data_IF_209955055577
#
_entry.id   IF_209955055577
#
_cell.length_a   1.000
_cell.length_b   1.000
_cell.length_c   1.000
_cell.angle_alpha   90.00
_cell.angle_beta   90.00
_cell.angle_gamma   90.00
#
_symmetry.space_group_name_H-M   'P 1'
#
loop_
_entity.id
_entity.type
_entity.pdbx_description
1 polymer ?
#
# COMPACT_ATOMS: atom_id res chain seq x y z
N UNK A 1 0.67 -0.01 -7.72
CA UNK A 1 1.40 0.50 -8.99
C UNK A 1 1.42 0.03 -10.29
N UNK A 2 0.87 -1.22 -9.87
CA UNK A 2 0.77 -2.28 -11.68
C UNK A 2 -0.76 -1.63 -12.38
N UNK A 3 -1.92 -1.14 -11.56
CA UNK A 3 -2.75 -0.88 -12.31
C UNK A 3 -2.26 0.74 -12.93
N UNK A 4 -3.43 0.62 -14.39
CA UNK A 4 -3.16 1.40 -15.10
C UNK A 4 -2.54 2.81 -14.99
N UNK A 5 -3.73 3.73 -14.13
CA UNK A 5 -3.44 4.68 -13.52
C UNK A 5 -2.52 5.38 -13.01
N UNK A 6 -2.58 4.30 -11.98
CA UNK A 6 -1.29 4.47 -11.02
C UNK A 6 0.03 4.33 -11.75
N UNK A 7 0.26 3.05 -13.03
CA UNK A 7 1.61 2.86 -13.74
C UNK A 7 1.82 4.48 -14.51
N UNK A 8 0.39 4.94 -14.84
CA UNK A 8 0.57 5.96 -15.73
C UNK A 8 1.22 7.43 -14.86
N UNK A 9 0.49 7.82 -14.13
CA UNK A 9 1.09 8.13 -13.11
C UNK A 9 2.60 8.33 -12.40
N UNK A 10 3.16 7.47 -12.50
CA UNK A 10 4.48 7.16 -12.04
C UNK A 10 5.17 7.15 -12.99
N UNK A 11 5.11 6.87 -14.80
CA UNK A 11 6.20 7.14 -15.84
C UNK A 11 6.03 8.46 -15.82
N UNK A 12 4.55 9.54 -15.97
CA UNK A 12 4.39 10.91 -15.74
C UNK A 12 5.39 11.44 -14.82
N UNK A 13 5.36 11.10 -13.67
CA UNK A 13 6.19 11.85 -12.75
C UNK A 13 7.80 11.55 -12.81
N UNK A 14 8.24 10.10 -13.36
CA UNK A 14 9.58 10.18 -13.55
C UNK A 14 9.91 10.86 -15.00
N UNK A 15 8.85 10.97 -15.97
CA UNK A 15 9.36 11.99 -16.92
C UNK A 15 9.21 13.01 -17.18
N UNK A 16 8.38 13.85 -15.85
CA UNK A 16 8.78 15.24 -15.43
C UNK A 16 9.57 15.68 -14.89
N UNK A 17 9.61 14.66 -13.16
CA UNK A 17 11.04 14.79 -12.67
C UNK A 17 12.37 15.46 -13.89
N UNK A 18 12.47 14.14 -14.58
CA UNK A 18 14.43 13.89 -15.14
C UNK A 18 14.21 14.89 -16.16
N UNK A 19 13.01 15.64 -16.88
CA UNK A 19 13.40 16.87 -17.95
C UNK A 19 13.33 18.06 -16.97
N UNK A 20 13.89 17.90 -16.05
CA UNK A 20 13.83 19.37 -15.23
C UNK A 20 15.00 18.97 -14.69
N UNK A 21 15.73 17.77 -14.55
CA UNK A 21 16.84 17.67 -14.06
C UNK A 21 16.54 17.19 -12.22
N UNK A 22 15.39 16.87 -12.03
CA UNK A 22 14.93 16.56 -10.44
C UNK A 22 15.13 15.19 -10.46
N UNK A 23 14.92 14.52 -9.27
CA UNK A 23 14.76 13.45 -8.85
C UNK A 23 13.29 12.53 -8.76
N UNK A 24 13.19 11.61 -9.29
CA UNK A 24 11.82 11.21 -8.82
C UNK A 24 11.76 10.30 -7.85
N UNK A 25 10.83 10.00 -6.79
CA UNK A 25 11.06 9.25 -5.94
C UNK A 25 9.64 8.11 -6.23
N UNK A 26 9.96 6.70 -5.59
CA UNK A 26 8.76 5.74 -6.17
C UNK A 26 8.25 5.67 -4.21
N UNK A 27 7.16 4.75 -4.14
CA UNK A 27 6.69 4.84 -2.71
C UNK A 27 7.19 3.81 -1.66
N UNK A 28 6.03 3.97 -0.55
CA UNK A 28 6.61 3.00 0.11
C UNK A 28 6.58 1.77 0.07
N UNK A 29 7.38 1.26 0.82
CA UNK A 29 7.15 -0.42 1.36
C UNK A 29 6.91 -0.67 2.49
N UNK A 30 5.29 -0.88 2.92
CA UNK A 30 4.97 -1.09 4.50
C UNK A 30 5.09 -2.65 4.83
N UNK A 31 5.36 -3.13 4.04
CA UNK A 31 5.67 -4.64 4.32
C UNK A 31 6.92 -5.23 5.31
N UNK A 32 6.60 -5.41 6.48
CA UNK A 32 7.60 -5.73 7.63
C UNK A 32 8.34 -7.38 7.11
N UNK A 33 9.44 -7.50 7.67
CA UNK A 33 10.25 -8.74 7.53
C UNK A 33 9.60 -9.88 8.44
N UNK A 34 9.50 -10.92 8.47
CA UNK A 34 9.18 -11.83 9.74
C UNK A 34 10.80 -12.06 10.36
N UNK A 35 11.01 -11.90 11.80
CA UNK A 35 11.84 -12.46 11.97
C UNK A 35 13.18 -13.27 11.81
N UNK A 36 12.23 -14.22 11.49
CA UNK A 36 13.17 -15.88 11.17
C UNK A 36 13.86 -15.28 9.89
N UNK A 37 14.77 -15.05 9.60
CA UNK A 37 15.42 -15.07 8.19
C UNK A 37 15.14 -15.91 7.45
N UNK A 38 15.39 -17.79 7.86
CA UNK A 38 15.94 -18.73 7.19
C UNK A 38 14.15 -19.13 6.77
N UNK A 39 13.34 -18.16 7.45
CA UNK A 39 11.55 -18.90 7.01
C UNK A 39 11.17 -18.45 5.37
N UNK A 40 10.59 -19.71 5.38
CA UNK A 40 9.63 -19.33 3.51
C UNK A 40 8.86 -17.89 3.85
N UNK A 41 8.38 -17.65 4.92
CA UNK A 41 7.74 -16.37 4.80
C UNK A 41 8.59 -15.35 5.18
N UNK A 42 9.62 -15.28 5.32
CA UNK A 42 10.93 -14.30 5.06
C UNK A 42 11.12 -13.92 3.63
N UNK A 43 11.60 -14.81 3.03
CA UNK A 43 11.84 -15.06 1.58
C UNK A 43 10.53 -14.70 0.50
N UNK A 44 9.41 -15.03 1.42
CA UNK A 44 8.28 -14.30 0.22
C UNK A 44 7.71 -12.94 0.31
N UNK A 45 8.50 -12.71 1.94
CA UNK A 45 7.89 -10.99 2.01
C UNK A 45 9.16 -10.24 1.33
N UNK A 46 10.59 -10.52 1.33
CA UNK A 46 11.40 -10.09 0.50
C UNK A 46 11.08 -10.09 -0.81
N UNK A 47 10.96 -11.61 -1.19
CA UNK A 47 10.96 -11.69 -3.11
C UNK A 47 9.69 -10.35 -3.50
N UNK A 48 8.34 -10.48 -2.83
CA UNK A 48 7.46 -9.51 -2.82
C UNK A 48 7.90 -7.90 -2.91
N UNK A 49 8.85 -7.49 -1.91
CA UNK A 49 9.41 -6.01 -1.80
C UNK A 49 10.22 -5.77 -3.17
N UNK A 50 11.08 -7.16 -3.41
CA UNK A 50 12.04 -6.55 -4.45
C UNK A 50 11.40 -6.73 -5.91
N UNK A 51 10.30 -7.75 -5.73
CA UNK A 51 9.60 -7.54 -7.32
C UNK A 51 9.04 -6.01 -7.16
N UNK A 52 8.32 -5.67 -6.39
CA UNK A 52 7.43 -4.32 -6.58
C UNK A 52 8.65 -3.53 -6.68
N UNK A 53 9.49 -2.91 -5.72
CA UNK A 53 10.68 -2.11 -5.85
C UNK A 53 10.98 -1.88 -7.20
N UNK A 54 11.70 -3.62 -8.05
CA UNK A 54 12.01 -3.34 -9.29
C UNK A 54 10.98 -2.67 -10.49
N UNK A 55 10.02 -2.99 -10.46
CA UNK A 55 8.90 -2.94 -11.12
C UNK A 55 8.92 -1.16 -11.22
N UNK A 56 9.74 -0.18 -9.71
CA UNK A 56 9.43 1.16 -9.66
C UNK A 56 10.94 1.72 -10.47
N UNK A 57 11.68 0.98 -10.39
CA UNK A 57 13.44 0.54 -10.49
C UNK A 57 13.32 1.03 -11.82
N UNK A 58 12.44 0.03 -12.83
CA UNK A 58 12.61 -0.14 -14.36
C UNK A 58 11.99 1.39 -15.13
N UNK A 59 10.73 2.32 -13.97
CA UNK A 59 10.13 3.10 -14.01
C UNK A 59 10.89 4.24 -14.16
N UNK A 60 12.39 3.93 -13.96
CA UNK A 60 13.46 4.84 -13.83
C UNK A 60 13.32 5.89 -12.11
N UNK A 61 12.90 5.88 -10.99
CA UNK A 61 12.89 6.15 -10.37
C UNK A 61 14.19 6.44 -9.47
N UNK A 62 14.40 7.61 -8.92
CA UNK A 62 15.73 7.58 -8.14
C UNK A 62 16.39 7.28 -7.17
N UNK A 63 15.26 6.47 -6.17
CA UNK A 63 15.16 6.04 -5.20
C UNK A 63 13.73 5.89 -4.78
N UNK A 64 13.51 5.10 -3.66
CA UNK A 64 12.24 4.34 -3.14
C UNK A 64 12.33 4.60 -1.50
N UNK A 65 11.06 4.64 -0.99
CA UNK A 65 11.30 4.12 0.67
C UNK A 65 10.94 2.81 0.92
N UNK A 66 11.41 2.48 2.34
CA UNK A 66 11.05 0.93 2.96
C UNK A 66 11.02 1.49 4.87
N UNK A 67 9.98 1.04 4.68
CA UNK A 67 9.76 0.54 6.44
C UNK A 67 10.90 0.22 7.14
N UNK A 68 10.67 -0.95 7.04
CA UNK A 68 11.50 -2.57 7.62
C UNK A 68 13.28 -1.59 7.82
N UNK A 69 13.79 -1.68 8.39
CA UNK A 69 15.89 -1.34 8.68
C UNK A 69 16.45 -2.26 7.57
N UNK A 70 15.94 -3.75 7.86
CA UNK A 70 16.27 -4.68 7.35
C UNK A 70 16.18 -5.05 6.01
N UNK A 71 15.44 -4.53 5.29
CA UNK A 71 15.14 -4.02 3.82
C UNK A 71 16.20 -2.96 3.36
N UNK A 72 16.67 -2.25 3.67
CA UNK A 72 17.54 -1.37 3.47
C UNK A 72 18.78 -2.46 2.92
N UNK A 73 19.49 -3.13 3.03
CA UNK A 73 20.69 -3.39 2.87
C UNK A 73 20.36 -4.37 1.40
N UNK A 74 19.15 -5.06 1.37
CA UNK A 74 18.58 -5.80 0.15
C UNK A 74 18.13 -4.91 -0.70
N UNK A 75 17.67 -3.96 -1.04
CA UNK A 75 17.24 -2.98 -1.24
C UNK A 75 17.89 -1.62 -2.33
N UNK A 76 19.45 -1.35 -1.18
CA UNK A 76 20.56 -1.05 -2.16
C UNK A 76 21.23 -1.56 -3.04
N UNK A 77 21.59 -2.87 -3.08
CA UNK A 77 21.78 -3.76 -3.46
C UNK A 77 21.09 -4.25 -5.03
N UNK A 78 19.60 -4.21 -5.00
CA UNK A 78 18.54 -4.46 -5.66
C UNK A 78 18.73 -3.33 -6.64
N UNK A 79 19.03 -2.06 -6.29
CA UNK A 79 18.81 -0.64 -7.20
C UNK A 79 20.63 -0.53 -7.38
N UNK A 80 21.46 -0.93 -7.15
CA UNK A 80 22.76 -0.92 -7.71
C UNK A 80 23.14 -1.92 -8.71
N UNK A 81 22.40 -3.32 -8.61
CA UNK A 81 22.32 -4.50 -9.56
C UNK A 81 21.61 -3.68 -11.04
N UNK A 82 20.21 -2.91 -10.80
CA UNK A 82 19.22 -2.62 -11.82
C UNK A 82 19.92 -0.74 -12.49
N UNK A 83 20.96 -0.23 -12.22
CA UNK A 83 21.19 1.12 -12.26
C UNK A 83 22.86 1.62 -12.13
N UNK A 84 22.56 2.85 -13.46
CA UNK A 84 24.14 3.11 -13.33
C UNK A 84 24.45 3.97 -12.49
N UNK A 85 25.28 4.22 -11.52
CA UNK A 85 25.45 5.19 -10.90
C UNK A 85 24.48 5.64 -9.77
N UNK A 86 24.82 6.78 -9.22
CA UNK A 86 23.89 7.38 -7.83
C UNK A 86 22.38 7.55 -8.20
N UNK A 87 22.02 7.82 -9.49
CA UNK A 87 20.49 7.98 -9.51
C UNK A 87 20.35 7.55 -11.04
N UNK A 88 19.20 7.66 -11.69
CA UNK A 88 18.61 7.56 -13.07
C UNK A 88 17.87 8.79 -13.56
N UNK A 89 18.70 10.15 -12.95
CA UNK A 89 18.27 11.09 -14.13
C UNK A 89 18.60 11.17 -15.61
N UNK A 90 19.59 10.35 -15.81
CA UNK A 90 19.43 10.00 -17.32
C UNK A 90 18.82 9.65 -18.39
N UNK A 91 17.78 9.05 -17.42
CA UNK A 91 16.82 7.66 -18.43
C UNK A 91 15.23 9.08 -18.19
N UNK A 92 15.23 9.65 -19.39
CA UNK A 92 14.39 10.40 -19.41
C UNK A 92 13.01 8.95 -20.31
N UNK A 93 12.23 9.01 -19.76
CA UNK A 93 11.22 8.17 -20.61
C UNK A 93 10.09 8.57 -21.55
N UNK A 94 10.66 7.95 -22.39
CA UNK A 94 9.45 8.31 -23.93
C UNK A 94 8.49 8.03 -23.83
N UNK A 95 7.42 8.39 -22.49
CA UNK A 95 5.64 8.18 -22.44
C UNK A 95 4.95 9.48 -23.15
N UNK A 96 3.64 8.89 -23.29
CA UNK A 96 2.69 10.04 -23.79
C UNK A 96 1.87 9.52 -23.01
N UNK A 97 1.53 10.16 -21.38
CA UNK A 97 0.48 9.80 -20.53
C UNK A 97 -0.67 11.03 -20.84
N UNK A 98 -1.99 10.61 -21.07
CA UNK A 98 -2.97 11.20 -21.18
C UNK A 98 -3.88 11.21 -19.72
N UNK A 99 -4.55 12.39 -19.54
CA UNK A 99 -5.55 12.46 -18.74
C UNK A 99 -6.91 11.24 -18.75
N UNK A 100 -7.42 10.54 -20.01
CA UNK A 100 -7.93 9.52 -19.37
C UNK A 100 -7.28 8.28 -18.80
N UNK A 101 -5.52 8.18 -19.29
CA UNK A 101 -4.76 7.22 -18.31
C UNK A 101 -5.02 7.31 -17.30
N UNK A 102 -4.96 8.72 -16.01
CA UNK A 102 -4.94 8.78 -14.86
C UNK A 102 -6.31 8.46 -14.29
N UNK A 103 -7.36 8.94 -15.38
CA UNK A 103 -8.41 9.28 -14.59
C UNK A 103 -9.00 8.02 -14.75
N UNK A 104 -8.70 6.52 -15.79
CA UNK A 104 -9.63 5.23 -15.68
C UNK A 104 -9.82 4.33 -14.46
N UNK A 105 -10.40 4.61 -13.84
CA UNK A 105 -10.90 3.48 -12.67
C UNK A 105 -10.49 2.44 -12.58
N UNK A 106 -9.67 1.85 -12.10
CA UNK A 106 -8.84 -0.05 -12.01
C UNK A 106 -10.27 -0.79 -11.93
N UNK A 107 -10.26 -1.71 -12.68
CA UNK A 107 -11.44 -2.77 -12.93
C UNK A 107 -11.28 -3.58 -11.09
N UNK A 108 -12.45 -3.77 -10.75
CA UNK A 108 -12.50 -4.76 -9.25
C UNK A 108 -13.94 -4.32 -8.69
N UNK A 109 -14.28 -5.00 -8.12
CA UNK A 109 -15.27 -4.68 -7.06
C UNK A 109 -15.27 -4.82 -5.45
N UNK A 110 -16.15 -4.84 -4.97
CA UNK A 110 -15.93 -4.89 -3.37
C UNK A 110 -16.00 -5.88 -2.67
N UNK A 111 -15.35 -6.80 -2.19
CA UNK A 111 -15.24 -8.11 -1.15
C UNK A 111 -15.92 -7.72 0.27
N UNK A 112 -16.54 -8.39 0.91
CA UNK A 112 -16.58 -8.36 2.36
C UNK A 112 -15.17 -8.55 3.17
N UNK A 113 -14.08 -9.37 2.04
CA UNK A 113 -12.93 -9.09 3.47
C UNK A 113 -12.23 -7.73 3.33
N UNK A 114 -12.37 -6.83 2.02
CA UNK A 114 -11.54 -5.57 1.82
C UNK A 114 -12.63 -4.70 2.47
N UNK A 115 -13.85 -4.79 3.03
CA UNK A 115 -14.81 -4.40 3.46
C UNK A 115 -14.19 -4.41 5.04
N UNK A 116 -14.21 -5.68 5.38
CA UNK A 116 -14.04 -5.55 7.19
C UNK A 116 -12.11 -4.94 7.24
N UNK A 117 -11.52 -5.40 6.51
CA UNK A 117 -10.17 -5.10 6.27
C UNK A 117 -10.00 -3.67 6.42
N UNK A 118 -10.49 -2.50 5.59
CA UNK A 118 -11.24 -0.75 6.01
C UNK A 118 -11.51 -0.74 7.19
N UNK A 119 -12.28 -1.26 7.31
CA UNK A 119 -12.97 -1.20 9.15
C UNK A 119 -12.22 -1.32 9.66
N UNK A 120 -11.67 -2.56 9.95
CA UNK A 120 -10.58 -2.75 11.08
C UNK A 120 -9.13 -1.82 10.92
N UNK A 121 -8.46 -1.22 10.16
CA UNK A 121 -7.58 -0.19 9.82
C UNK A 121 -8.10 1.02 10.36
N UNK A 122 -9.51 1.35 10.33
CA UNK A 122 -9.90 2.58 10.91
C UNK A 122 -10.14 2.55 12.11
N UNK A 123 -10.57 1.84 12.71
CA UNK A 123 -10.50 1.24 14.30
C UNK A 123 -9.27 1.60 14.71
N UNK A 124 -8.38 0.75 14.75
CA UNK A 124 -6.92 0.39 14.99
C UNK A 124 -6.28 1.94 14.83
N UNK A 125 -6.17 2.67 13.94
CA UNK A 125 -5.60 3.89 13.50
C UNK A 125 -6.39 5.01 14.48
N UNK A 126 -7.37 5.05 14.49
CA UNK A 126 -8.08 5.71 16.09
C UNK A 126 -7.13 5.24 17.27
N UNK A 127 -7.17 4.05 17.78
CA UNK A 127 -7.06 4.03 18.74
C UNK A 127 -5.41 3.94 18.85
N UNK A 128 -4.43 4.02 17.98
CA UNK A 128 -3.04 4.26 17.48
C UNK A 128 -3.19 6.10 17.88
N UNK A 129 -3.66 6.70 17.01
CA UNK A 129 -3.88 8.15 17.43
C UNK A 129 -3.95 8.91 19.01
N UNK A 130 -5.24 7.76 19.87
CA UNK A 130 -5.37 8.03 20.51
C UNK A 130 -3.95 7.63 22.07
N UNK A 131 -3.43 7.02 21.54
CA UNK A 131 -2.40 6.51 22.02
C UNK A 131 -0.94 7.56 21.97
N UNK A 132 -1.61 8.16 21.29
CA UNK A 132 -0.04 9.39 20.92
C UNK A 132 0.51 8.58 19.35
N UNK A 133 0.54 7.67 18.87
CA UNK A 133 1.09 6.99 17.98
C UNK A 133 0.67 6.81 16.53
N UNK A 134 1.80 8.04 15.72
CA UNK A 134 1.29 7.92 14.33
C UNK A 134 1.10 6.93 13.30
N UNK A 135 1.43 5.94 13.57
CA UNK A 135 1.43 4.57 13.04
C UNK A 135 1.06 2.74 13.56
N UNK A 136 0.41 1.84 13.11
CA UNK A 136 0.62 0.81 13.25
C UNK A 136 0.70 -0.10 13.06
N UNK A 137 0.11 -1.49 13.49
CA UNK A 137 0.71 -2.85 13.04
C UNK A 137 -0.49 -3.70 12.36
N UNK A 138 -0.65 -3.95 11.17
CA UNK A 138 -1.74 -4.42 10.87
C UNK A 138 -1.53 -6.00 9.60
N UNK A 139 -1.64 -7.16 9.86
CA UNK A 139 -1.69 -8.16 9.03
C UNK A 139 -0.07 -7.97 8.41
N UNK A 140 1.21 -7.72 9.42
CA UNK A 140 2.32 -7.66 9.01
C UNK A 140 2.53 -6.61 8.21
N UNK A 141 1.93 -5.31 8.15
CA UNK A 141 2.16 -3.91 7.46
C UNK A 141 2.44 -3.29 8.78
N UNK A 142 3.25 -2.02 8.30
CA UNK A 142 3.23 -0.52 9.20
C UNK A 142 1.44 0.16 8.18
N UNK A 143 1.14 0.60 9.18
CA UNK A 143 0.15 1.54 8.25
C UNK A 143 0.18 2.53 9.24
N UNK A 144 -0.33 3.84 8.54
CA UNK A 144 -0.64 4.91 9.05
C UNK A 144 -1.67 5.94 8.58
N UNK A 145 -2.11 7.09 8.69
CA UNK A 145 -2.86 7.97 8.47
C UNK A 145 -3.41 7.75 7.43
N UNK A 146 -2.28 7.62 6.29
CA UNK A 146 -3.06 7.24 4.69
C UNK A 146 -3.78 6.53 4.39
N UNK A 147 -3.49 5.03 5.40
CA UNK A 147 -4.05 4.27 4.87
C UNK A 147 -5.19 4.36 5.13
N UNK A 148 -5.24 4.82 6.88
CA UNK A 148 -6.74 5.23 7.63
C UNK A 148 -7.69 5.88 6.67
N UNK A 149 -7.42 7.03 5.90
CA UNK A 149 -7.61 8.06 5.03
C UNK A 149 -8.38 7.20 3.14
N UNK A 150 -7.99 6.49 3.65
CA UNK A 150 -8.22 5.54 2.14
C UNK A 150 -9.19 4.79 3.02
N UNK A 151 -8.45 4.25 3.57
CA UNK A 151 -9.85 3.11 4.33
C UNK A 151 -11.50 3.67 4.41
N UNK A 152 -11.10 4.67 5.44
CA UNK A 152 -12.51 5.19 5.73
C UNK A 152 -13.28 6.01 4.19
N UNK A 153 -12.49 6.47 3.63
CA UNK A 153 -13.21 7.05 2.19
C UNK A 153 -13.41 5.75 1.36
N UNK A 154 -13.16 4.90 0.95
CA UNK A 154 -13.87 3.44 0.51
C UNK A 154 -14.93 3.34 1.01
N UNK A 155 -15.06 2.88 2.23
CA UNK A 155 -16.37 2.50 2.95
C UNK A 155 -17.10 3.54 2.64
N UNK A 156 -16.75 4.79 3.35
CA UNK A 156 -18.04 6.18 2.73
C UNK A 156 -18.06 6.01 1.19
N UNK A 157 -17.49 5.52 0.56
CA UNK A 157 -18.19 6.00 -0.85
C UNK A 157 -18.88 4.46 -1.43
N UNK A 158 -18.55 3.39 -0.52
CA UNK A 158 -19.69 2.33 -0.74
C UNK A 158 -20.51 2.34 -0.10
N UNK A 159 -21.06 2.68 0.96
CA UNK A 159 -22.16 3.35 1.30
C UNK A 159 -22.92 4.26 0.56
N UNK A 160 -22.17 5.44 0.09
CA UNK A 160 -22.72 6.76 -0.46
C UNK A 160 -23.35 5.98 -1.84
N UNK A 161 -22.65 5.02 -2.50
CA UNK A 161 -23.43 4.56 -3.64
C UNK A 161 -24.15 3.10 -3.57
N UNK A 162 -24.37 2.41 -2.44
CA UNK A 162 -24.76 1.37 -2.29
C UNK A 162 -24.27 -0.18 -2.99
N UNK A 163 -22.82 0.06 -3.34
CA UNK A 163 -22.17 -1.11 -4.03
C UNK A 163 -22.57 -2.33 -2.80
N UNK A 164 -22.79 -3.22 -3.86
CA UNK A 164 -22.56 -4.69 -3.32
C UNK A 164 -21.81 -5.12 -3.42
N UNK A 165 -21.40 -6.06 -2.15
CA UNK A 165 -20.35 -7.06 -2.06
C UNK A 165 -20.23 -8.32 -3.19
N UNK A 166 -18.91 -8.14 -3.60
CA UNK A 166 -18.84 -9.13 -4.63
C UNK A 166 -19.11 -11.00 -4.19
N UNK A 167 -18.81 -11.71 -2.72
CA UNK A 167 -18.94 -12.41 -2.32
C UNK A 167 -20.03 -12.67 -2.17
N UNK A 168 -21.09 -11.92 -1.92
CA UNK A 168 -22.38 -12.48 -1.22
C UNK A 168 -23.66 -11.18 -1.58
N UNK A 169 -23.71 -10.51 -2.53
CA UNK A 169 -24.46 -9.63 -2.57
C UNK A 169 -25.03 -8.76 -2.35
N UNK A 170 -24.93 -8.67 -0.74
CA UNK A 170 -25.02 -7.82 0.32
C UNK A 170 -24.89 -6.01 0.29
N UNK A 171 -25.99 -5.37 0.11
CA UNK A 171 -25.44 -3.98 0.08
C UNK A 171 -25.14 -3.35 0.85
N UNK A 172 -23.33 -2.73 0.70
CA UNK A 172 -22.94 -2.27 1.74
C UNK A 172 -23.84 -0.65 2.20
N UNK A 173 -24.18 -0.90 3.45
CA UNK A 173 -25.26 -0.08 4.44
C UNK A 173 -24.21 0.40 5.85
N UNK A 174 -24.85 1.59 6.24
CA UNK A 174 -24.33 2.14 7.54
C UNK A 174 -24.62 0.79 8.19
N UNK A 175 -25.67 -0.08 8.19
CA UNK A 175 -26.00 -0.77 9.08
C UNK A 175 -24.79 -2.17 9.47
N UNK A 176 -24.98 -2.80 8.34
CA UNK A 176 -23.44 -3.81 7.75
C UNK A 176 -22.56 -3.35 8.17
N UNK A 177 -21.47 -1.80 8.02
CA UNK A 177 -20.89 -1.63 8.63
C UNK A 177 -20.64 -1.23 9.93
N UNK A 178 -21.60 -0.84 10.76
CA UNK A 178 -21.85 -0.74 12.19
C UNK A 178 -21.74 -2.37 12.99
N UNK A 179 -22.15 -3.13 12.31
CA UNK A 179 -22.40 -4.57 13.14
C UNK A 179 -20.86 -5.46 12.69
N UNK A 180 -20.44 -4.70 11.40
CA UNK A 180 -18.80 -5.29 11.24
C UNK A 180 -17.88 -4.78 11.69
N UNK A 181 -18.13 -3.54 12.50
CA UNK A 181 -17.32 -2.68 13.03
C UNK A 181 -17.14 -3.32 14.79
N UNK A 182 -18.39 -4.14 14.76
CA UNK A 182 -18.35 -4.41 16.90
C UNK A 182 -17.58 -6.25 16.22
N UNK A 183 -18.14 -7.00 15.40
CA UNK A 183 -17.20 -7.85 14.90
C UNK A 183 -15.79 -8.17 15.11
N UNK A 184 -15.64 -6.86 14.48
CA UNK A 184 -13.84 -6.56 14.20
C UNK A 184 -13.30 -6.28 15.17
N UNK A 185 -14.42 -5.59 16.42
CA UNK A 185 -13.72 -5.22 17.74
C UNK A 185 -13.47 -5.98 18.63
N UNK A 186 -14.49 -7.16 18.55
CA UNK A 186 -13.99 -8.26 19.24
C UNK A 186 -12.61 -9.24 18.60
N UNK A 187 -12.71 -9.59 17.25
CA UNK A 187 -11.64 -10.02 16.50
C UNK A 187 -10.15 -9.10 16.76
N UNK A 188 -10.24 -8.09 17.09
CA UNK A 188 -8.81 -7.48 17.13
C UNK A 188 -8.43 -7.38 18.94
N UNK A 189 -9.89 -7.43 19.75
CA UNK A 189 -9.25 -7.80 21.18
C UNK A 189 -8.76 -8.88 21.10
N UNK A 190 -9.46 -9.93 21.02
CA UNK A 190 -8.73 -11.37 21.00
C UNK A 190 -7.07 -11.17 20.05
N UNK A 191 -6.84 -10.79 19.12
CA UNK A 191 -5.34 -10.89 18.85
C UNK A 191 -4.69 -10.04 19.59
N UNK A 192 -4.88 -8.72 19.93
CA UNK A 192 -3.77 -7.97 20.97
C UNK A 192 -3.81 -8.78 22.49
N UNK A 193 -4.90 -9.29 23.18
CA UNK A 193 -4.58 -10.37 24.30
C UNK A 193 -3.81 -11.62 24.15
N UNK A 194 -3.60 -12.08 23.06
CA UNK A 194 -3.10 -12.77 22.45
C UNK A 194 -1.50 -12.97 22.21
N UNK A 195 -0.84 -11.51 21.96
CA UNK A 195 0.17 -11.18 21.86
C UNK A 195 1.42 -10.77 23.13
N UNK A 196 0.63 -10.62 24.00
CA UNK A 196 0.95 -10.44 25.35
C UNK A 196 1.04 -11.71 26.39
N UNK A 197 1.28 -13.06 25.51
CA UNK A 197 1.77 -14.44 26.41
C UNK A 197 2.86 -14.77 25.88
#
# INVERSE_FOLDING_TARGET
MEKRFLKSYMDLLVQTCHRRGAPATGGMAALLLPEKKDSEAHERVLGTVKRLKLFEIRAGVDGFMVYDIDLVESMQKLFQEHTKGPNQLHLIPEVTVTQTDLLTMPPGGVTLYGLKYNIAVGILFIDAWFRGEGHFFYRGQVEDSATAEISRSQVWQWIRHGVKLEDDERTVTRNLVQSLAQEMEQELQDLYCSSDQ
#
